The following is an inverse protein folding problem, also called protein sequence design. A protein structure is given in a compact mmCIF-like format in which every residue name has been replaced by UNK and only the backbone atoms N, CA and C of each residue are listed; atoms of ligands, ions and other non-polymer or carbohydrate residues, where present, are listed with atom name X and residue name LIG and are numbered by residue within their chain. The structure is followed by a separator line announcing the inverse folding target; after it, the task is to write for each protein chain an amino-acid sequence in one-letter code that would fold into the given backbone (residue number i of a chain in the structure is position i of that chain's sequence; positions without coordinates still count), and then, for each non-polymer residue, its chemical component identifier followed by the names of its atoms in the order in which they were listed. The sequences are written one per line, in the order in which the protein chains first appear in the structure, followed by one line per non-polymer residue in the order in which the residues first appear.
data_IF_889844113416
#
_entry.id   IF_889844113416
#
_cell.length_a   1.000
_cell.length_b   1.000
_cell.length_c   1.000
_cell.angle_alpha   90.00
_cell.angle_beta   90.00
_cell.angle_gamma   90.00
#
_symmetry.space_group_name_H-M   'P 1'
#
loop_
_entity.id
_entity.type
_entity.pdbx_description
1 polymer ?
#
# COMPACT_ATOMS: atom_id res chain seq x y z
N UNK A 1 -72.49 12.42 26.95
CA UNK A 1 -72.11 12.74 25.57
C UNK A 1 -70.85 12.25 25.21
N UNK A 2 -70.49 10.99 24.55
CA UNK A 2 -69.17 10.34 24.01
C UNK A 2 -69.04 10.95 22.47
N UNK A 3 -67.88 11.28 22.72
CA UNK A 3 -66.66 11.84 21.68
C UNK A 3 -65.92 10.85 20.65
N UNK A 4 -66.22 10.67 19.48
CA UNK A 4 -65.87 9.37 18.82
C UNK A 4 -64.11 9.57 18.80
N UNK A 5 -63.39 8.99 19.22
CA UNK A 5 -61.88 8.77 18.67
C UNK A 5 -61.55 8.82 16.89
N UNK A 6 -61.04 9.87 16.04
CA UNK A 6 -60.57 9.01 14.53
C UNK A 6 -59.50 8.03 14.93
N UNK A 7 -59.63 7.33 13.49
CA UNK A 7 -58.36 6.46 12.96
C UNK A 7 -56.57 7.36 13.22
N UNK A 8 -55.99 6.86 13.42
CA UNK A 8 -54.87 7.31 12.76
C UNK A 8 -54.38 6.45 11.99
N UNK A 9 -54.52 7.44 10.70
CA UNK A 9 -53.32 7.20 9.41
C UNK A 9 -52.40 6.23 9.62
N UNK A 10 -52.15 5.11 8.37
CA UNK A 10 -50.97 4.30 8.39
C UNK A 10 -49.95 4.90 7.63
N UNK A 11 -48.64 4.75 7.88
CA UNK A 11 -47.37 5.57 7.32
C UNK A 11 -47.71 4.69 5.96
N UNK A 12 -47.27 5.27 4.97
CA UNK A 12 -47.65 4.72 3.69
C UNK A 12 -45.60 3.86 3.16
N UNK A 13 -44.72 3.95 4.15
CA UNK A 13 -43.59 3.42 3.58
C UNK A 13 -42.93 2.01 4.24
N UNK A 14 -43.93 1.40 4.33
CA UNK A 14 -44.29 -0.08 4.62
C UNK A 14 -44.30 -1.12 3.67
N UNK A 15 -44.12 -0.64 2.54
CA UNK A 15 -44.38 -1.85 1.18
C UNK A 15 -43.14 -1.70 0.16
N UNK A 16 -41.73 -1.90 0.58
CA UNK A 16 -40.59 -2.26 0.19
C UNK A 16 -40.24 -3.83 -0.14
N UNK A 17 -41.32 -4.43 -0.87
CA UNK A 17 -41.30 -6.35 -0.61
C UNK A 17 -39.62 -6.56 -1.52
N UNK A 18 -39.18 -7.03 -0.64
CA UNK A 18 -37.65 -7.18 -1.32
C UNK A 18 -37.46 -8.32 -2.33
N UNK A 19 -36.77 -7.89 -3.49
CA UNK A 19 -36.88 -8.17 -4.64
C UNK A 19 -35.91 -9.66 -4.40
N UNK A 20 -35.77 -10.50 -4.21
CA UNK A 20 -34.54 -11.96 -4.61
C UNK A 20 -33.50 -11.27 -5.66
N UNK A 21 -32.47 -11.23 -5.07
CA UNK A 21 -31.47 -10.72 -6.18
C UNK A 21 -31.02 -12.23 -6.36
N UNK A 22 -31.00 -12.96 -7.75
CA UNK A 22 -30.72 -13.71 -8.19
C UNK A 22 -29.20 -14.41 -8.16
N UNK A 23 -28.85 -15.35 -8.40
CA UNK A 23 -27.74 -15.74 -8.22
C UNK A 23 -26.48 -14.80 -9.05
N UNK A 24 -25.97 -14.38 -8.51
CA UNK A 24 -24.64 -13.47 -8.59
C UNK A 24 -23.53 -14.82 -9.23
N UNK A 25 -22.63 -14.23 -10.73
CA UNK A 25 -22.37 -15.05 -11.13
C UNK A 25 -21.23 -15.24 -10.62
N UNK A 26 -20.82 -16.20 -10.06
CA UNK A 26 -19.36 -16.97 -9.38
C UNK A 26 -18.11 -15.84 -9.81
N UNK A 27 -17.62 -15.03 -9.04
CA UNK A 27 -16.31 -14.79 -9.04
C UNK A 27 -15.64 -15.76 -9.04
N UNK A 28 -14.53 -16.11 -9.48
CA UNK A 28 -13.87 -16.83 -9.07
C UNK A 28 -12.94 -15.96 -8.19
N UNK A 29 -12.50 -16.82 -7.28
CA UNK A 29 -12.01 -15.72 -6.31
C UNK A 29 -10.43 -16.10 -6.51
N UNK A 30 -9.91 -15.37 -6.98
CA UNK A 30 -8.43 -15.57 -6.86
C UNK A 30 -7.54 -16.34 -6.61
N UNK A 31 -7.09 -17.13 -6.79
CA UNK A 31 -6.30 -18.21 -5.96
C UNK A 31 -5.13 -17.55 -5.07
N UNK A 32 -5.59 -18.11 -3.91
CA UNK A 32 -4.96 -17.75 -2.61
C UNK A 32 -3.71 -17.44 -2.58
N UNK A 33 -2.68 -16.80 -2.64
CA UNK A 33 -1.15 -16.19 -2.89
C UNK A 33 -0.48 -17.28 -1.33
N UNK A 34 -0.01 -18.42 -1.87
CA UNK A 34 0.75 -19.17 -0.72
C UNK A 34 1.80 -18.05 -0.06
N UNK A 35 1.69 -17.19 1.01
CA UNK A 35 2.48 -17.22 2.16
C UNK A 35 3.97 -17.65 1.70
N UNK A 36 4.81 -16.27 1.78
CA UNK A 36 6.59 -16.60 1.71
C UNK A 36 6.64 -17.44 2.71
N UNK A 37 7.44 -18.73 2.35
CA UNK A 37 7.85 -19.42 3.24
C UNK A 37 9.54 -18.73 3.92
N UNK A 38 10.02 -18.92 5.20
CA UNK A 38 11.18 -18.55 5.31
C UNK A 38 12.40 -19.41 4.77
N UNK A 39 13.21 -18.60 4.14
CA UNK A 39 14.38 -18.90 2.98
C UNK A 39 14.41 -19.49 2.12
N UNK A 40 12.81 -18.64 1.45
CA UNK A 40 12.79 -18.93 0.03
C UNK A 40 12.63 -17.89 -0.66
N UNK A 41 13.44 -17.68 -1.88
CA UNK A 41 13.77 -17.00 -2.90
C UNK A 41 12.46 -15.94 -3.18
N UNK A 42 11.96 -14.92 -2.81
CA UNK A 42 11.24 -14.21 -3.55
C UNK A 42 11.64 -14.64 -5.19
N UNK A 43 10.43 -14.86 -5.96
CA UNK A 43 10.31 -14.55 -7.78
C UNK A 43 9.98 -13.21 -8.04
N UNK A 44 10.66 -12.38 -8.58
CA UNK A 44 10.16 -11.15 -8.76
C UNK A 44 9.49 -11.00 -10.22
N UNK A 45 9.74 -12.69 -11.08
CA UNK A 45 9.17 -12.11 -12.44
C UNK A 45 7.65 -12.18 -12.03
N UNK A 46 7.25 -13.08 -11.00
CA UNK A 46 5.65 -13.82 -10.70
C UNK A 46 5.38 -12.52 -9.81
N UNK A 47 5.52 -12.02 -8.83
CA UNK A 47 5.38 -10.99 -8.39
C UNK A 47 5.24 -9.55 -9.40
N UNK A 48 5.88 -9.27 -9.84
CA UNK A 48 5.62 -7.72 -10.97
C UNK A 48 4.47 -8.49 -11.87
N UNK A 49 3.98 -9.79 -12.11
CA UNK A 49 3.23 -10.61 -13.20
C UNK A 49 2.01 -9.99 -12.09
N UNK A 50 1.71 -10.08 -11.29
CA UNK A 50 0.77 -10.32 -10.06
C UNK A 50 0.29 -9.16 -10.05
N UNK A 51 1.51 -7.70 -10.00
CA UNK A 51 1.53 -6.35 -9.51
C UNK A 51 0.68 -5.67 -11.24
N UNK A 52 1.11 -6.18 -12.02
CA UNK A 52 0.63 -5.79 -13.50
C UNK A 52 -0.95 -6.15 -13.80
N UNK A 53 -1.11 -7.33 -13.02
CA UNK A 53 -2.76 -7.64 -13.14
C UNK A 53 -3.38 -7.00 -11.95
N UNK A 54 -3.17 -6.91 -10.82
CA UNK A 54 -3.66 -6.16 -10.00
C UNK A 54 -4.25 -4.45 -10.43
N UNK A 55 -3.45 -4.15 -10.87
CA UNK A 55 -3.00 -2.42 -11.81
C UNK A 55 -3.86 -2.42 -13.08
N UNK A 56 -4.16 -3.60 -13.83
CA UNK A 56 -5.46 -3.25 -14.77
C UNK A 56 -6.31 -3.63 -14.24
N UNK A 57 -6.87 -4.09 -13.24
CA UNK A 57 -8.41 -3.79 -12.75
C UNK A 57 -8.40 -3.06 -11.76
N UNK A 58 -7.65 -2.41 -11.42
CA UNK A 58 -8.25 -1.01 -10.86
C UNK A 58 -6.83 0.07 -10.44
N UNK A 59 -6.89 1.00 -11.33
CA UNK A 59 -5.84 1.78 -11.37
C UNK A 59 -6.07 2.93 -10.54
N UNK A 60 -6.86 2.69 -9.67
CA UNK A 60 -6.87 4.10 -8.90
C UNK A 60 -5.73 3.59 -7.64
N UNK A 61 -5.08 4.74 -7.04
CA UNK A 61 -4.14 4.83 -6.48
C UNK A 61 -4.50 4.17 -4.99
N UNK A 62 -5.23 4.32 -4.62
CA UNK A 62 -5.97 3.82 -3.23
C UNK A 62 -5.72 2.47 -3.05
N UNK A 63 -6.71 1.40 -3.87
CA UNK A 63 -7.28 0.57 -4.00
C UNK A 63 -5.61 -0.23 -4.53
N UNK A 64 -5.16 0.15 -5.39
CA UNK A 64 -4.04 -0.37 -6.14
C UNK A 64 -2.67 -0.22 -5.21
N UNK A 65 -2.38 0.45 -4.26
CA UNK A 65 -1.20 0.86 -3.94
C UNK A 65 -1.50 -0.17 -2.10
N UNK A 66 -3.08 -0.16 -1.23
CA UNK A 66 -3.61 -1.36 -0.98
C UNK A 66 -3.20 -2.98 -0.78
N UNK A 67 -3.83 -3.39 -2.61
CA UNK A 67 -3.46 -4.51 -2.40
C UNK A 67 -1.90 -4.99 -3.03
N UNK A 68 -0.99 -3.87 -3.43
CA UNK A 68 0.36 -3.94 -3.90
C UNK A 68 1.25 -3.81 -2.41
N UNK A 69 0.70 -3.30 -1.56
CA UNK A 69 1.07 -3.42 -0.20
C UNK A 69 1.02 -4.98 0.60
N UNK A 70 -0.71 -5.59 0.46
CA UNK A 70 -0.77 -6.94 0.61
C UNK A 70 0.49 -8.01 0.03
N UNK A 71 0.20 -7.60 -1.28
CA UNK A 71 0.83 -8.30 -2.59
C UNK A 71 2.79 -8.47 -1.74
N UNK A 72 3.30 -7.85 -1.42
CA UNK A 72 4.49 -7.46 -1.33
C UNK A 72 4.72 -8.26 0.03
N UNK A 73 3.92 -7.67 1.16
CA UNK A 73 4.25 -8.03 2.60
C UNK A 73 3.73 -9.88 2.61
N UNK A 74 3.10 -9.97 1.54
CA UNK A 74 2.78 -11.67 1.29
C UNK A 74 4.25 -12.29 0.63
N UNK A 75 4.63 -11.81 -0.20
CA UNK A 75 5.53 -12.35 -1.25
C UNK A 75 6.96 -12.18 -0.87
N UNK A 76 7.49 -11.27 0.05
CA UNK A 76 8.59 -11.00 0.80
C UNK A 76 8.41 -11.55 2.09
N UNK A 77 9.89 -12.74 2.39
CA UNK A 77 9.35 -13.14 3.97
C UNK A 77 10.56 -11.82 4.67
N UNK A 78 10.59 -12.32 6.18
CA UNK A 78 11.02 -11.26 7.61
C UNK A 78 10.66 -10.06 7.16
N UNK A 79 9.45 -8.94 6.68
CA UNK A 79 9.23 -8.30 7.05
C UNK A 79 8.41 -7.62 8.31
N UNK A 80 8.56 -6.92 8.55
CA UNK A 80 7.75 -6.18 9.99
C UNK A 80 6.44 -4.43 9.35
N UNK A 81 7.10 -4.28 8.26
CA UNK A 81 6.24 -3.13 7.51
C UNK A 81 6.71 -3.16 5.76
N UNK A 82 5.61 -2.95 5.48
CA UNK A 82 5.43 -2.76 3.85
C UNK A 82 4.51 -1.71 3.42
N UNK A 83 4.69 -1.16 2.91
CA UNK A 83 3.56 0.08 2.37
C UNK A 83 4.15 1.82 1.63
N UNK A 84 3.18 2.55 1.33
CA UNK A 84 3.87 3.89 0.56
C UNK A 84 3.52 5.48 1.83
N UNK A 85 4.49 5.80 1.74
CA UNK A 85 4.23 6.95 1.84
C UNK A 85 3.99 8.05 0.76
N UNK A 86 2.94 8.97 0.73
CA UNK A 86 2.64 10.00 -0.55
C UNK A 86 3.68 11.15 -0.32
N UNK A 87 3.99 11.42 -0.98
CA UNK A 87 4.62 13.20 -1.32
C UNK A 87 3.13 13.93 -1.17
N UNK A 88 2.91 14.95 -0.40
CA UNK A 88 1.83 15.97 -0.04
C UNK A 88 2.28 16.85 0.32
N UNK A 89 2.04 18.06 0.11
CA UNK A 89 2.03 19.74 0.42
C UNK A 89 4.02 19.95 1.09
N UNK A 90 4.82 19.23 -0.02
CA UNK A 90 6.72 19.22 0.74
C UNK A 90 6.57 18.00 1.69
N UNK A 91 6.08 17.48 1.82
CA UNK A 91 6.11 16.55 3.08
C UNK A 91 5.51 14.85 2.69
N UNK A 92 5.93 14.03 3.19
CA UNK A 92 5.47 12.06 3.29
C UNK A 92 4.42 12.34 4.33
N UNK A 93 3.23 11.69 3.63
CA UNK A 93 2.37 11.23 4.24
C UNK A 93 1.79 9.56 4.00
N UNK A 94 1.62 9.05 5.36
CA UNK A 94 1.44 7.55 4.73
C UNK A 94 0.17 7.16 4.45
N UNK A 95 0.50 6.39 3.35
CA UNK A 95 -0.63 5.73 2.60
C UNK A 95 -0.89 4.64 2.76
N UNK A 96 -1.13 3.97 2.02
CA UNK A 96 -1.59 2.05 2.28
C UNK A 96 -0.55 1.48 2.51
N UNK A 97 -0.70 0.64 3.62
CA UNK A 97 0.10 -0.17 4.17
C UNK A 97 0.23 -1.54 4.40
N UNK A 98 0.69 -2.17 5.04
CA UNK A 98 1.18 -3.33 5.57
C UNK A 98 1.87 -3.46 7.29
N UNK A 99 1.40 -4.23 8.38
CA UNK A 99 1.87 -3.54 9.56
C UNK A 99 1.38 -2.90 10.61
N UNK A 100 2.37 -2.24 11.71
CA UNK A 100 1.70 -1.70 12.57
C UNK A 100 1.75 -0.27 12.18
N UNK A 101 0.88 0.33 12.99
CA UNK A 101 0.93 1.79 13.17
C UNK A 101 2.35 2.66 12.62
N UNK A 102 2.59 3.49 11.51
CA UNK A 102 3.32 4.17 11.21
C UNK A 102 3.55 5.89 11.87
N UNK A 103 4.32 5.94 11.24
CA UNK A 103 4.33 7.63 11.90
C UNK A 103 3.56 8.15 10.47
N UNK A 104 2.44 9.79 11.24
CA UNK A 104 2.08 9.81 10.07
C UNK A 104 2.30 10.94 9.09
N UNK A 105 3.45 11.67 9.33
CA UNK A 105 3.92 12.54 8.39
C UNK A 105 5.65 12.43 8.87
N UNK A 106 6.51 12.27 7.60
CA UNK A 106 7.86 12.38 6.76
C UNK A 106 8.31 13.50 6.68
N UNK A 107 9.12 14.70 7.29
CA UNK A 107 9.54 15.79 6.64
C UNK A 107 10.34 15.06 5.36
N UNK A 108 10.65 15.90 3.72
CA UNK A 108 11.58 15.61 2.81
C UNK A 108 12.90 15.90 3.56
N UNK A 109 13.53 14.96 3.73
CA UNK A 109 15.26 15.20 3.57
C UNK A 109 15.13 14.58 5.10
N UNK A 110 14.92 14.01 5.44
CA UNK A 110 14.39 13.26 7.15
C UNK A 110 14.05 12.01 7.52
N UNK A 111 15.31 11.36 8.18
CA UNK A 111 14.72 9.93 8.20
C UNK A 111 15.61 9.26 6.83
N UNK A 112 15.23 7.50 6.66
CA UNK A 112 15.54 7.27 5.53
C UNK A 112 14.35 7.38 4.11
N UNK A 113 13.12 7.71 4.25
CA UNK A 113 11.61 7.46 3.35
C UNK A 113 12.18 9.02 3.03
N UNK A 114 12.44 10.37 3.77
CA UNK A 114 12.60 11.83 3.13
C UNK A 114 13.55 11.59 2.64
N UNK A 115 15.17 11.16 3.43
CA UNK A 115 15.89 11.67 2.60
C UNK A 115 16.29 10.86 0.75
N UNK A 116 15.64 9.51 0.72
CA UNK A 116 14.81 8.59 -0.66
C UNK A 116 14.24 9.81 -1.40
N UNK A 117 13.17 9.98 -0.90
CA UNK A 117 12.55 11.18 -1.62
C UNK A 117 12.83 12.26 -2.61
N UNK A 118 13.71 12.96 -1.21
CA UNK A 118 14.55 13.93 -1.49
C UNK A 118 15.60 14.19 -2.52
N UNK A 119 16.05 13.19 -2.12
CA UNK A 119 17.70 12.91 -3.44
C UNK A 119 16.83 12.28 -4.78
N UNK A 120 15.76 11.91 -4.43
CA UNK A 120 15.31 10.96 -5.27
C UNK A 120 16.04 9.71 -6.20
N UNK A 121 16.43 9.23 -4.90
CA UNK A 121 17.58 7.72 -5.08
C UNK A 121 16.87 6.67 -4.27
N UNK A 122 16.93 5.38 -4.43
CA UNK A 122 16.81 4.53 -3.95
C UNK A 122 17.81 4.41 -2.26
N UNK A 123 17.83 4.13 -1.55
CA UNK A 123 18.30 3.98 -0.29
C UNK A 123 17.89 2.48 0.17
N UNK A 124 18.87 1.36 0.41
CA UNK A 124 19.02 0.27 0.83
C UNK A 124 19.93 0.58 2.32
N UNK A 125 19.38 0.60 3.02
CA UNK A 125 19.79 0.77 4.44
C UNK A 125 20.24 -0.83 5.19
N UNK A 126 20.81 -1.37 5.48
CA UNK A 126 21.73 -2.53 6.35
C UNK A 126 21.27 -2.39 7.94
N UNK A 127 21.07 -1.49 8.47
CA UNK A 127 21.13 -1.13 9.88
C UNK A 127 20.67 0.46 9.68
N UNK A 128 19.31 0.66 10.06
CA UNK A 128 18.50 1.98 10.66
C UNK A 128 19.19 2.34 11.61
N UNK A 129 19.78 1.72 12.29
CA UNK A 129 20.06 2.18 13.53
C UNK A 129 21.48 3.33 13.43
N UNK A 130 22.02 2.81 12.48
CA UNK A 130 23.27 3.81 11.91
C UNK A 130 23.22 4.59 10.72
N UNK A 131 22.15 4.73 10.56
CA UNK A 131 21.46 5.47 9.44
C UNK A 131 21.24 7.03 9.96
N UNK A 132 21.89 7.85 9.69
CA UNK A 132 22.31 9.10 10.38
C UNK A 132 20.47 10.57 10.66
N UNK A 133 19.82 10.58 11.35
CA UNK A 133 18.48 11.08 11.47
C UNK A 133 17.56 10.00 11.24
N UNK A 134 18.01 8.55 11.30
CA UNK A 134 16.94 8.05 11.20
C UNK A 134 15.56 8.67 12.60
N UNK A 135 14.33 8.12 11.69
CA UNK A 135 13.08 7.71 12.32
C UNK A 135 12.50 7.10 12.77
N UNK A 136 12.49 6.35 13.66
CA UNK A 136 11.95 4.65 14.18
C UNK A 136 10.85 4.95 14.48
N UNK A 137 9.78 4.36 13.32
CA UNK A 137 8.50 4.51 12.86
C UNK A 137 8.04 3.27 14.08
N UNK A 138 8.64 1.71 13.35
CA UNK A 138 8.64 0.76 14.74
C UNK A 138 9.97 0.41 15.52
N UNK A 139 10.20 0.34 16.51
CA UNK A 139 11.43 -0.37 17.31
C UNK A 139 12.12 -1.69 16.98
N UNK A 140 10.97 -2.40 15.65
CA UNK A 140 11.56 -3.80 15.69
C UNK A 140 12.59 -3.48 14.61
N UNK A 141 12.48 -2.91 13.50
CA UNK A 141 12.63 -2.41 12.46
C UNK A 141 14.11 -2.64 12.62
N UNK A 142 15.45 -3.47 12.00
CA UNK A 142 16.82 -3.24 11.92
C UNK A 142 17.19 -2.98 10.18
N UNK A 143 16.76 -3.06 9.43
CA UNK A 143 17.02 -2.67 8.04
C UNK A 143 15.74 -2.05 7.46
N UNK A 144 16.04 -1.17 6.49
CA UNK A 144 14.74 -0.85 5.37
C UNK A 144 15.24 -0.55 4.51
N UNK A 145 14.41 -1.27 3.15
CA UNK A 145 14.79 -0.51 1.31
C UNK A 145 13.59 0.38 1.01
N UNK A 146 14.03 2.24 0.96
CA UNK A 146 12.91 2.93 0.31
C UNK A 146 13.07 2.81 -1.11
N UNK A 147 12.44 2.62 -1.95
CA UNK A 147 12.25 3.27 -3.68
C UNK A 147 11.82 4.25 -3.64
N UNK A 148 11.75 5.37 -4.35
CA UNK A 148 10.97 6.65 -5.10
C UNK A 148 10.13 5.93 -5.99
N UNK A 149 8.81 6.22 -6.21
CA UNK A 149 7.58 5.91 -6.98
C UNK A 149 7.12 7.19 -7.58
N UNK A 150 7.10 7.26 -9.33
CA UNK A 150 6.68 8.11 -10.13
C UNK A 150 5.37 8.41 -10.32
N UNK A 151 5.23 9.69 -10.67
CA UNK A 151 3.69 9.55 -11.54
C UNK A 151 3.93 10.90 -12.26
N UNK A 152 3.65 10.78 -13.56
CA UNK A 152 4.04 11.84 -14.87
C UNK A 152 5.86 12.62 -14.66
N UNK A 153 6.92 11.79 -14.40
CA UNK A 153 8.00 11.85 -14.14
C UNK A 153 8.69 12.67 -12.99
N UNK A 154 7.60 12.64 -12.04
CA UNK A 154 7.84 13.12 -10.82
C UNK A 154 7.87 12.55 -9.62
N UNK A 155 8.55 12.68 -9.05
CA UNK A 155 8.56 11.35 -7.32
C UNK A 155 7.02 12.11 -6.83
N UNK A 156 6.33 11.07 -6.55
CA UNK A 156 4.74 11.01 -5.68
C UNK A 156 4.51 10.20 -4.65
N UNK A 157 5.58 9.52 -4.68
CA UNK A 157 5.13 8.51 -3.52
C UNK A 157 7.04 7.82 -2.94
N UNK A 158 6.70 7.10 -1.85
CA UNK A 158 7.90 5.99 -1.48
C UNK A 158 7.19 4.63 -1.28
N UNK A 159 7.98 3.53 -1.77
CA UNK A 159 7.99 2.09 -1.52
C UNK A 159 8.50 2.03 -0.75
N UNK A 160 7.98 1.98 0.86
CA UNK A 160 8.64 1.79 2.00
C UNK A 160 8.65 0.05 2.63
N UNK A 161 9.38 -0.82 3.09
CA UNK A 161 9.89 -1.86 3.25
C UNK A 161 10.64 -2.02 4.28
N UNK A 162 10.46 -2.51 5.38
CA UNK A 162 11.09 -2.72 6.80
C UNK A 162 11.01 -4.09 6.70
N UNK A 163 12.44 -4.59 7.29
CA UNK A 163 12.52 -5.86 8.69
C UNK A 163 13.09 -5.49 10.03
N UNK A 164 13.00 -6.69 10.59
CA UNK A 164 13.13 -6.97 11.59
C UNK A 164 14.52 -7.40 11.90
N UNK A 165 15.13 -8.20 10.60
CA UNK A 165 16.36 -8.83 10.88
C UNK A 165 17.77 -7.40 9.90
N UNK A 166 18.68 -7.47 10.33
CA UNK A 166 19.63 -6.51 9.41
C UNK A 166 20.56 -7.05 8.41
N UNK A 167 20.58 -6.07 7.83
CA UNK A 167 21.23 -6.35 6.17
C UNK A 167 19.70 -7.47 5.23
N UNK A 168 18.52 -7.20 5.40
CA UNK A 168 18.13 -8.22 4.74
C UNK A 168 18.00 -7.67 3.21
N UNK A 169 17.67 -7.17 2.69
CA UNK A 169 18.07 -6.60 1.73
C UNK A 169 19.06 -6.73 0.68
N UNK A 170 19.18 -7.83 -0.17
CA UNK A 170 20.24 -7.82 -1.34
C UNK A 170 20.84 -7.19 -2.66
N UNK A 171 21.43 -7.20 -3.32
CA UNK A 171 21.61 -6.50 -4.30
C UNK A 171 20.56 -6.96 -5.61
N UNK A 172 19.88 -8.03 -5.37
CA UNK A 172 19.37 -9.43 -5.92
C UNK A 172 17.74 -8.35 -5.77
N UNK A 173 17.96 -8.37 -4.83
CA UNK A 173 16.30 -8.38 -4.08
C UNK A 173 15.75 -7.07 -4.44
N UNK A 174 17.06 -5.44 -4.55
CA UNK A 174 16.93 -4.15 -4.63
C UNK A 174 16.59 -4.39 -6.40
N UNK A 175 17.36 -4.98 -6.92
CA UNK A 175 17.14 -4.72 -8.60
C UNK A 175 15.39 -5.22 -8.84
N UNK A 176 15.28 -6.87 -8.00
CA UNK A 176 13.91 -7.04 -8.24
C UNK A 176 12.47 -5.88 -7.71
N UNK A 177 12.82 -5.31 -6.67
CA UNK A 177 11.79 -4.29 -6.14
C UNK A 177 12.02 -3.19 -7.07
N UNK A 178 13.14 -3.00 -7.39
CA UNK A 178 13.00 -1.60 -8.61
C UNK A 178 12.48 -2.18 -9.69
N UNK A 179 12.23 -3.44 -10.18
CA UNK A 179 11.60 -3.67 -11.30
C UNK A 179 10.20 -3.76 -10.96
N UNK A 180 10.02 -3.94 -9.60
CA UNK A 180 8.61 -3.63 -9.19
C UNK A 180 7.81 -2.16 -9.51
N UNK A 181 8.76 -1.74 -8.77
CA UNK A 181 8.64 -0.07 -8.63
C UNK A 181 7.78 0.54 -10.52
N UNK A 182 9.09 0.21 -11.60
CA UNK A 182 9.06 0.42 -12.92
C UNK A 182 7.57 -0.24 -13.29
N UNK A 183 7.07 -1.66 -12.85
CA UNK A 183 5.47 -1.54 -13.29
C UNK A 183 4.55 -0.97 -12.26
N UNK A 184 4.33 -0.39 -10.96
CA UNK A 184 3.94 0.58 -10.61
C UNK A 184 3.75 1.63 -11.25
N UNK A 185 4.75 2.14 -11.90
CA UNK A 185 4.66 3.88 -12.12
C UNK A 185 4.18 3.68 -13.65
N UNK A 186 4.46 2.47 -14.30
CA UNK A 186 3.08 1.94 -15.64
C UNK A 186 1.54 1.81 -15.41
N UNK A 187 1.43 1.44 -14.42
CA UNK A 187 0.03 1.33 -14.38
C UNK A 187 -0.87 2.11 -13.11
N UNK A 188 -0.25 2.44 -12.17
CA UNK A 188 -0.60 3.71 -11.28
C UNK A 188 -1.60 4.74 -11.89
N UNK A 189 -2.16 5.21 -11.24
CA UNK A 189 -2.75 6.49 -11.89
C UNK A 189 -2.83 7.56 -10.27
N UNK A 190 -2.40 8.09 -10.78
CA UNK A 190 -2.54 9.35 -9.10
C UNK A 190 -3.38 10.59 -10.06
N UNK A 191 -3.73 11.14 -8.67
CA UNK A 191 -4.50 12.61 -8.95
C UNK A 191 -3.54 13.49 -9.35
N UNK A 192 -3.47 14.20 -10.56
CA UNK A 192 -2.56 15.57 -10.60
C UNK A 192 -2.70 16.71 -9.87
N UNK A 193 -1.23 16.75 -9.46
CA UNK A 193 -0.86 17.55 -8.21
C UNK A 193 -1.72 19.07 -7.97
N UNK A 194 -2.12 18.73 -6.93
CA UNK A 194 -3.47 19.34 -6.27
C UNK A 194 -4.72 19.61 -6.32
N UNK A 195 -5.06 18.18 -6.64
CA UNK A 195 -6.45 17.64 -6.81
C UNK A 195 -6.49 16.63 -5.53
N UNK A 196 -7.75 16.58 -4.93
CA UNK A 196 -8.27 15.92 -4.29
C UNK A 196 -8.74 14.93 -4.01
#
# INVERSE_FOLDING_TARGET
MKSAGEPQGADPRDERKGEAMGPKAGREEPAGMPAAHPGEKTDYDTLCRQAEELLKQEPWYVSALSNLSALIYAALPDLNWAGFYLLRDGRLTVGPFQGKPACIHIPVGRGVCGTAIGRDETLNVPDVHAFPGHIACDSASASEIVLPVHADGRAAAVLDIDSPRPNRFSAEEEAGLKRLVRVMEAGLRFPPAGGE
#
